data_IF_524862377679
#
_entry.id   IF_524862377679
#
_cell.length_a   1.000
_cell.length_b   1.000
_cell.length_c   1.000
_cell.angle_alpha   90.00
_cell.angle_beta   90.00
_cell.angle_gamma   90.00
#
_symmetry.space_group_name_H-M   'P 1'
#
loop_
_entity.id
_entity.type
_entity.pdbx_description
1 polymer ?
#
# COMPACT_ATOMS: atom_id res chain seq x y z
N UNK A 1 -11.96 -10.60 29.57
CA UNK A 1 -10.86 -11.83 28.75
C UNK A 1 -12.02 -13.00 27.62
N UNK A 2 -13.56 -12.60 27.55
CA UNK A 2 -14.38 -13.49 26.91
C UNK A 2 -14.60 -12.96 25.19
N UNK A 3 -14.07 -11.54 25.16
CA UNK A 3 -14.31 -10.69 23.56
C UNK A 3 -13.23 -11.45 22.35
N UNK A 4 -11.69 -11.49 23.26
CA UNK A 4 -10.64 -11.87 22.64
C UNK A 4 -10.45 -13.72 21.58
N UNK A 5 -11.77 -14.01 22.46
CA UNK A 5 -11.86 -15.36 21.55
C UNK A 5 -12.61 -15.35 20.49
N UNK A 6 -13.59 -14.44 20.62
CA UNK A 6 -14.44 -14.22 18.93
C UNK A 6 -13.18 -13.50 18.02
N UNK A 7 -12.38 -12.75 18.13
CA UNK A 7 -11.75 -12.10 17.14
C UNK A 7 -10.63 -13.34 16.91
N UNK A 8 -10.10 -14.04 17.79
CA UNK A 8 -8.87 -15.20 17.68
C UNK A 8 -10.32 -16.32 16.35
N UNK A 9 -10.81 -16.41 16.62
CA UNK A 9 -11.73 -17.53 15.93
C UNK A 9 -12.02 -17.04 14.63
N UNK A 10 -12.07 -16.01 14.33
CA UNK A 10 -12.14 -14.78 12.76
C UNK A 10 -11.11 -14.93 12.30
N UNK A 11 -10.31 -14.72 12.60
CA UNK A 11 -8.52 -14.66 12.20
C UNK A 11 -8.02 -16.25 11.60
N UNK A 12 -8.55 -17.12 12.32
CA UNK A 12 -7.74 -18.57 12.18
C UNK A 12 -8.99 -19.10 10.78
N UNK A 13 -10.12 -18.64 10.81
CA UNK A 13 -10.99 -18.96 9.88
C UNK A 13 -10.49 -18.30 8.54
N UNK A 14 -10.20 -17.62 8.48
CA UNK A 14 -9.84 -16.77 7.15
C UNK A 14 -8.41 -17.34 6.71
N UNK A 15 -7.66 -18.15 7.44
CA UNK A 15 -6.61 -19.17 6.96
C UNK A 15 -6.62 -20.37 5.92
N UNK A 16 -7.57 -20.62 6.54
CA UNK A 16 -8.08 -22.41 6.29
C UNK A 16 -8.87 -22.56 4.38
N UNK A 17 -9.36 -21.80 4.16
CA UNK A 17 -9.67 -21.84 2.49
C UNK A 17 -8.75 -21.68 1.60
N UNK A 18 -8.00 -22.62 1.47
CA UNK A 18 -7.18 -23.72 0.25
C UNK A 18 -8.11 -24.67 -0.08
N UNK A 19 -9.18 -23.99 -0.39
CA UNK A 19 -9.88 -25.04 -1.51
C UNK A 19 -9.49 -24.93 -2.97
N UNK A 20 -9.16 -25.87 -3.57
CA UNK A 20 -8.00 -25.19 -4.69
C UNK A 20 -9.28 -24.70 -5.38
N UNK A 21 -9.09 -23.47 -5.58
CA UNK A 21 -10.01 -22.37 -6.29
C UNK A 21 -9.90 -22.93 -7.74
N UNK A 22 -11.20 -22.94 -8.52
CA UNK A 22 -10.47 -22.85 -10.00
C UNK A 22 -9.39 -22.01 -10.37
N UNK A 23 -8.85 -22.09 -11.47
CA UNK A 23 -8.28 -21.09 -12.30
C UNK A 23 -8.96 -20.11 -12.67
N UNK A 24 -8.43 -19.13 -12.18
CA UNK A 24 -9.14 -17.61 -12.07
C UNK A 24 -9.55 -17.52 -13.33
N UNK A 25 -10.93 -16.96 -13.98
CA UNK A 25 -11.51 -16.66 -15.37
C UNK A 25 -10.27 -15.59 -15.93
N UNK A 26 -10.00 -15.56 -17.27
CA UNK A 26 -9.30 -14.32 -17.48
C UNK A 26 -9.57 -13.39 -17.38
N UNK A 27 -11.59 -12.58 -17.02
CA UNK A 27 -11.77 -11.76 -16.88
C UNK A 27 -11.42 -11.37 -14.69
N UNK A 28 -10.98 -12.29 -14.11
CA UNK A 28 -10.62 -12.51 -13.09
C UNK A 28 -9.38 -12.20 -13.02
N UNK A 29 -8.46 -12.55 -13.54
CA UNK A 29 -6.92 -12.61 -13.70
C UNK A 29 -6.81 -11.60 -14.02
N UNK A 30 -7.38 -10.81 -15.14
CA UNK A 30 -7.07 -9.26 -15.47
C UNK A 30 -7.57 -8.10 -14.48
N UNK A 31 -9.22 -8.21 -13.74
CA UNK A 31 -9.33 -7.58 -12.65
C UNK A 31 -8.09 -7.37 -11.72
N UNK A 32 -7.73 -8.71 -10.98
CA UNK A 32 -6.69 -9.11 -10.20
C UNK A 32 -5.40 -8.26 -10.80
N UNK A 33 -4.80 -8.38 -11.85
CA UNK A 33 -3.98 -7.77 -12.07
C UNK A 33 -4.54 -5.72 -11.69
N UNK A 34 -5.18 -5.58 -12.64
CA UNK A 34 -5.58 -4.14 -11.84
C UNK A 34 -5.64 -3.99 -10.93
N UNK A 35 -5.86 -4.67 -9.74
CA UNK A 35 -6.03 -4.45 -8.18
C UNK A 35 -4.32 -4.37 -8.13
N UNK A 36 -3.75 -5.27 -8.19
CA UNK A 36 -2.53 -4.94 -7.73
C UNK A 36 -1.65 -3.93 -8.05
N UNK A 37 -2.11 -3.64 -9.54
CA UNK A 37 -1.43 -2.24 -10.12
C UNK A 37 -1.71 -0.67 -9.73
N UNK A 38 -2.75 -1.16 -8.85
CA UNK A 38 -3.20 -0.07 -8.30
C UNK A 38 -2.51 -0.11 -6.89
N UNK A 39 -2.76 -1.05 -5.94
CA UNK A 39 -2.13 -1.60 -4.81
C UNK A 39 -0.65 -0.93 -4.81
N UNK A 40 0.30 -1.61 -5.60
CA UNK A 40 1.60 -0.87 -6.25
C UNK A 40 2.01 0.65 -6.13
N UNK A 41 0.54 0.89 -7.29
CA UNK A 41 0.84 2.30 -7.21
C UNK A 41 0.55 3.25 -5.69
N UNK A 42 -0.73 2.76 -5.42
CA UNK A 42 -1.22 3.45 -3.95
C UNK A 42 0.13 3.26 -2.78
N UNK A 43 1.46 2.57 -2.84
CA UNK A 43 1.96 2.27 -1.99
C UNK A 43 3.46 3.42 -2.61
N UNK A 44 3.11 3.59 -4.09
CA UNK A 44 4.63 4.84 -4.26
C UNK A 44 3.76 6.12 -4.25
N UNK A 45 2.95 6.44 -4.19
CA UNK A 45 1.96 7.65 -3.27
C UNK A 45 2.52 7.50 -2.02
N UNK A 46 1.81 6.98 -1.18
CA UNK A 46 2.00 6.57 0.75
C UNK A 46 3.52 6.78 0.42
N UNK A 47 4.73 6.94 -0.18
CA UNK A 47 5.68 7.06 0.03
C UNK A 47 6.11 8.45 -0.09
N UNK A 48 5.59 8.92 -1.28
CA UNK A 48 5.70 10.39 -1.92
C UNK A 48 5.21 11.17 -0.44
N UNK A 49 4.27 10.88 0.08
CA UNK A 49 3.79 11.00 1.05
C UNK A 49 4.23 11.18 2.64
N UNK A 50 4.96 10.72 2.51
CA UNK A 50 5.78 9.84 3.74
C UNK A 50 7.05 10.86 3.68
N UNK A 51 7.58 10.83 1.94
CA UNK A 51 8.86 12.01 2.48
C UNK A 51 8.32 12.82 2.66
N UNK A 52 7.27 13.88 2.15
CA UNK A 52 6.76 15.07 2.38
C UNK A 52 6.56 15.32 3.70
N UNK A 53 6.31 14.48 4.65
CA UNK A 53 5.86 14.56 5.87
C UNK A 53 7.21 14.76 6.85
N UNK A 54 8.08 14.03 6.21
CA UNK A 54 9.33 13.95 7.17
C UNK A 54 10.14 15.29 6.72
N UNK A 55 9.84 16.03 5.64
CA UNK A 55 10.37 17.39 5.34
C UNK A 55 9.98 18.23 5.78
N UNK A 56 8.44 18.28 5.78
CA UNK A 56 7.85 19.53 6.55
C UNK A 56 8.32 19.75 8.19
N UNK A 57 8.14 18.25 9.02
CA UNK A 57 8.64 18.14 9.94
C UNK A 57 10.77 18.57 10.01
N UNK A 58 10.86 18.70 9.28
CA UNK A 58 12.88 18.33 9.35
C UNK A 58 12.80 19.90 8.98
N UNK A 59 11.63 20.77 8.37
CA UNK A 59 11.92 22.12 7.51
C UNK A 59 11.26 23.23 8.99
N UNK A 60 10.32 22.57 9.82
CA UNK A 60 9.61 23.29 10.72
C UNK A 60 10.42 23.07 12.43
N UNK A 61 11.45 22.30 12.46
CA UNK A 61 12.38 22.13 13.63
C UNK A 61 14.11 22.23 13.25
N UNK A 62 14.47 23.13 11.72
CA UNK A 62 15.50 23.37 10.87
C UNK A 62 16.63 24.40 11.99
N UNK A 63 17.63 23.99 11.96
CA UNK A 63 18.43 24.71 12.93
C UNK A 63 19.58 25.62 11.76
N UNK A 64 20.04 27.07 12.49
CA UNK A 64 21.18 27.50 11.75
C UNK A 64 21.84 26.59 10.88
N UNK A 65 22.56 26.83 10.00
CA UNK A 65 23.45 25.82 9.22
C UNK A 65 23.34 24.55 8.96
N UNK A 66 21.96 23.80 8.68
CA UNK A 66 21.50 22.29 8.42
C UNK A 66 21.33 22.67 6.88
N UNK A 67 21.57 22.06 5.99
CA UNK A 67 20.67 21.76 4.70
C UNK A 67 19.27 21.29 4.52
N UNK A 68 18.91 21.60 3.52
CA UNK A 68 17.81 21.34 3.22
C UNK A 68 17.51 20.53 2.78
N UNK A 69 16.02 19.74 3.41
CA UNK A 69 15.43 18.35 2.83
C UNK A 69 15.16 17.82 1.41
N UNK A 70 16.31 16.95 1.15
CA UNK A 70 16.18 16.28 -0.36
C UNK A 70 14.53 16.36 -0.88
N UNK A 71 14.64 17.01 -1.68
CA UNK A 71 13.06 16.63 -2.69
C UNK A 71 12.35 15.66 -2.81
N UNK A 72 10.97 15.35 -2.37
CA UNK A 72 10.09 14.27 -3.05
C UNK A 72 10.04 13.80 -4.47
N UNK A 73 10.33 13.10 -4.79
CA UNK A 73 10.03 12.79 -6.13
C UNK A 73 8.43 12.29 -6.10
N UNK A 74 7.78 13.14 -7.07
CA UNK A 74 6.01 12.70 -7.21
C UNK A 74 6.06 11.54 -8.32
N UNK A 75 5.44 10.66 -7.78
CA UNK A 75 4.89 9.50 -8.86
C UNK A 75 4.38 9.88 -9.63
N UNK A 76 4.77 9.14 -11.32
CA UNK A 76 4.10 9.16 -12.39
C UNK A 76 2.25 8.90 -12.29
N UNK A 77 1.86 9.36 -13.30
CA UNK A 77 0.68 9.33 -13.42
C UNK A 77 0.38 7.98 -13.48
N UNK A 78 -0.69 7.51 -12.96
CA UNK A 78 -0.84 5.72 -13.20
C UNK A 78 -1.28 5.30 -14.53
N UNK A 79 -0.71 4.11 -14.94
CA UNK A 79 -0.79 3.60 -16.31
C UNK A 79 -1.11 2.44 -15.61
N UNK A 80 -2.82 1.75 -16.65
CA UNK A 80 -2.86 0.66 -15.88
C UNK A 80 -2.40 -0.29 -17.09
N UNK A 81 -1.92 -1.79 -16.51
CA UNK A 81 -1.78 -2.82 -17.54
C UNK A 81 -2.65 -2.83 -18.38
N UNK A 82 -1.65 -3.62 -19.60
CA UNK A 82 -2.04 -3.62 -20.66
C UNK A 82 -3.16 -5.43 -20.15
N UNK A 83 -4.32 -5.02 -21.07
CA UNK A 83 -5.49 -5.99 -21.10
C UNK A 83 -4.80 -7.38 -22.38
#
# INVERSE_FOLDING_TARGET
MKRWLVSIACLFGSSLALAALPPPTPQQAEAAALARAKTAYAGTVANFQLCQSINAVAVKYKTAGTPDPAPCAAPPPFVPPPT
#
